data_IF_298549339257
#
_entry.id   IF_298549339257
#
_cell.length_a   1.000
_cell.length_b   1.000
_cell.length_c   1.000
_cell.angle_alpha   90.00
_cell.angle_beta   90.00
_cell.angle_gamma   90.00
#
_symmetry.space_group_name_H-M   'P 1'
#
loop_
_entity.id
_entity.type
_entity.pdbx_description
1 polymer ?
#
# COMPACT_ATOMS: atom_id res chain seq x y z
N UNK A 1 -8.43 9.61 -1.13
CA UNK A 1 -8.46 8.73 -0.54
C UNK A 1 -8.66 9.34 1.01
N UNK A 2 -9.58 8.64 1.87
CA UNK A 2 -9.67 8.20 3.23
C UNK A 2 -9.03 7.58 3.56
N UNK A 3 -8.07 7.46 4.64
CA UNK A 3 -7.29 6.48 5.77
C UNK A 3 -7.38 6.59 7.00
N UNK A 4 -8.85 5.84 7.77
CA UNK A 4 -8.95 6.35 8.80
C UNK A 4 -8.22 6.38 9.90
N UNK A 5 -6.98 5.16 10.06
CA UNK A 5 -6.08 4.64 10.61
C UNK A 5 -5.11 4.83 10.69
N UNK A 6 -4.69 5.10 9.41
CA UNK A 6 -3.29 5.72 8.75
C UNK A 6 -2.41 3.83 8.60
N UNK A 7 -3.08 2.65 8.83
CA UNK A 7 -2.32 1.64 8.71
C UNK A 7 -2.71 0.83 7.77
N UNK A 8 -2.76 0.18 6.89
CA UNK A 8 -2.51 -0.45 5.53
C UNK A 8 -1.59 -1.69 5.47
N UNK A 9 -2.27 -2.54 5.72
CA UNK A 9 -2.02 -4.12 5.43
C UNK A 9 -1.57 -4.42 4.00
N UNK A 10 -0.24 -4.72 4.22
CA UNK A 10 0.52 -5.16 2.72
C UNK A 10 0.58 -6.55 2.52
N UNK A 11 -0.36 -7.01 2.26
CA UNK A 11 -1.03 -8.37 1.84
C UNK A 11 -0.32 -9.32 0.21
N UNK A 12 0.62 -10.40 0.81
CA UNK A 12 1.06 -11.43 -0.62
C UNK A 12 0.05 -12.39 -0.01
N UNK A 13 -0.25 -12.64 -1.31
CA UNK A 13 -1.28 -14.18 -0.78
C UNK A 13 -0.77 -15.13 -1.79
N UNK A 14 -0.27 -16.40 -0.96
CA UNK A 14 0.35 -17.64 -2.03
C UNK A 14 -1.15 -18.42 -2.46
N UNK A 15 -1.88 -18.74 -1.82
CA UNK A 15 -2.94 -19.57 -1.53
C UNK A 15 -4.40 -18.66 -1.16
N UNK A 16 -5.25 -18.51 -2.12
CA UNK A 16 -6.09 -17.79 -2.69
C UNK A 16 -7.46 -18.39 -1.60
N UNK A 17 -7.58 -19.73 -1.22
CA UNK A 17 -8.17 -20.57 -0.27
C UNK A 17 -8.46 -19.50 0.87
N UNK A 18 -7.25 -18.95 1.62
CA UNK A 18 -6.96 -18.61 2.93
C UNK A 18 -7.23 -16.97 2.83
N UNK A 19 -8.02 -16.44 2.34
CA UNK A 19 -8.25 -15.16 1.35
C UNK A 19 -9.11 -15.02 2.34
N UNK A 20 -10.28 -15.67 2.29
CA UNK A 20 -11.48 -15.29 3.62
C UNK A 20 -11.53 -15.11 4.94
N UNK A 21 -10.41 -15.83 5.39
CA UNK A 21 -10.27 -16.31 6.90
C UNK A 21 -9.08 -14.92 6.96
N UNK A 22 -8.38 -14.81 6.14
CA UNK A 22 -7.22 -13.78 6.50
C UNK A 22 -8.31 -12.33 6.42
N UNK A 23 -9.10 -12.11 5.19
CA UNK A 23 -10.11 -10.91 5.52
C UNK A 23 -10.82 -11.04 6.21
N UNK A 24 -11.20 -12.35 7.25
CA UNK A 24 -12.08 -11.64 8.55
C UNK A 24 -11.13 -11.61 9.90
N UNK A 25 -10.01 -12.20 9.53
CA UNK A 25 -8.99 -11.86 10.75
C UNK A 25 -8.50 -10.30 10.80
N UNK A 26 -8.32 -9.78 9.76
CA UNK A 26 -7.92 -8.00 9.44
C UNK A 26 -8.98 -7.47 10.10
N UNK A 27 -10.39 -7.70 9.48
CA UNK A 27 -11.60 -6.99 9.61
C UNK A 27 -11.57 -6.96 11.02
N UNK A 28 -11.59 -7.93 11.38
CA UNK A 28 -12.08 -8.21 13.21
C UNK A 28 -10.98 -7.83 13.85
N UNK A 29 -10.04 -7.55 13.29
CA UNK A 29 -8.84 -6.82 13.97
C UNK A 29 -8.84 -4.86 13.93
N UNK A 30 -9.79 -4.35 13.23
CA UNK A 30 -10.06 -3.01 12.97
C UNK A 30 -9.05 -2.64 12.01
N UNK A 31 -8.58 -3.66 10.94
CA UNK A 31 -7.83 -3.08 9.59
C UNK A 31 -8.57 -3.38 8.63
N UNK A 32 -8.90 -2.41 8.27
CA UNK A 32 -9.64 -2.15 6.87
C UNK A 32 -9.20 -1.52 5.62
N UNK A 33 -7.82 -1.04 5.79
CA UNK A 33 -6.96 -0.40 4.63
C UNK A 33 -6.03 -1.62 3.68
N UNK A 34 -6.35 -2.07 3.31
CA UNK A 34 -5.31 -3.35 2.32
C UNK A 34 -4.57 -2.64 1.22
N UNK A 35 -3.43 -3.52 0.91
CA UNK A 35 -2.80 -3.11 -0.32
C UNK A 35 -2.42 -5.10 -1.30
N UNK A 36 -3.49 -5.54 -1.79
CA UNK A 36 -2.89 -6.87 -1.94
C UNK A 36 -2.19 -6.85 -3.09
N UNK A 37 -1.38 -7.33 -3.29
CA UNK A 37 0.12 -7.29 -4.24
C UNK A 37 -0.08 -8.39 -5.31
N UNK A 38 0.08 -7.97 -6.43
CA UNK A 38 0.37 -8.89 -7.67
C UNK A 38 1.67 -9.51 -8.15
N UNK A 39 1.80 -10.15 -6.83
CA UNK A 39 3.17 -10.99 -6.89
C UNK A 39 3.32 -12.51 -7.08
N UNK A 40 1.84 -12.68 -7.15
CA UNK A 40 1.99 -14.55 -7.19
C UNK A 40 0.60 -14.66 -8.56
N UNK A 41 0.96 -16.02 -8.64
CA UNK A 41 -0.34 -16.94 -9.76
C UNK A 41 -2.14 -16.58 -9.17
N UNK A 42 -1.75 -16.78 -7.88
CA UNK A 42 -3.30 -16.35 -7.04
C UNK A 42 -3.58 -15.30 -6.87
N UNK A 43 -2.66 -14.32 -6.76
CA UNK A 43 -3.32 -12.68 -6.40
C UNK A 43 -4.33 -12.14 -6.79
N UNK A 44 -4.51 -12.41 -8.27
CA UNK A 44 -6.08 -12.59 -9.13
C UNK A 44 -6.89 -12.48 -8.14
N UNK A 45 -7.27 -14.35 -8.12
CA UNK A 45 -8.52 -14.57 -7.37
C UNK A 45 -8.26 -14.35 -5.95
N UNK A 46 -7.83 -14.15 -5.36
CA UNK A 46 -6.97 -13.64 -3.96
C UNK A 46 -7.99 -12.26 -3.50
N UNK A 47 -7.86 -11.04 -4.79
CA UNK A 47 -8.02 -9.98 -4.81
C UNK A 47 -9.86 -9.92 -4.53
N UNK A 48 -10.26 -10.63 -6.21
CA UNK A 48 -12.02 -11.01 -5.83
C UNK A 48 -12.29 -11.53 -5.38
N UNK A 49 -11.86 -12.75 -4.44
CA UNK A 49 -12.78 -13.08 -3.52
C UNK A 49 -13.12 -12.42 -1.73
N UNK A 50 -11.59 -11.32 -1.58
CA UNK A 50 -11.59 -10.09 -0.77
C UNK A 50 -12.42 -9.11 -1.10
N UNK A 51 -12.42 -8.83 -2.13
CA UNK A 51 -13.04 -7.79 -2.98
C UNK A 51 -14.87 -7.90 -2.70
N UNK A 52 -15.08 -9.42 -3.18
CA UNK A 52 -16.40 -9.80 -2.99
C UNK A 52 -17.15 -10.12 -1.67
N UNK A 53 -16.33 -10.05 -0.57
CA UNK A 53 -16.32 -10.54 0.72
C UNK A 53 -17.59 -9.81 0.89
N UNK A 54 -18.19 -10.21 2.41
CA UNK A 54 -18.95 -9.40 3.15
C UNK A 54 -18.39 -8.29 3.77
N UNK A 55 -16.65 -7.83 4.02
CA UNK A 55 -16.15 -7.37 5.13
C UNK A 55 -16.04 -5.90 3.98
N UNK A 56 -15.94 -4.64 4.64
CA UNK A 56 -15.97 -3.56 3.84
C UNK A 56 -14.33 -3.22 3.82
N UNK A 57 -13.91 -3.39 2.74
CA UNK A 57 -12.11 -2.81 3.23
C UNK A 57 -11.84 -1.38 1.47
N UNK A 58 -10.96 -0.94 1.88
CA UNK A 58 -10.41 0.28 1.36
C UNK A 58 -9.36 -0.61 0.24
N UNK A 59 -9.61 -1.38 -0.63
CA UNK A 59 -8.99 -2.03 -1.26
C UNK A 59 -7.60 -1.54 -1.72
N UNK A 60 -6.89 -1.52 -2.00
CA UNK A 60 -5.48 -1.03 -2.77
C UNK A 60 -4.90 -2.34 -3.62
N UNK A 61 -4.71 -1.91 -5.15
CA UNK A 61 -3.68 -3.16 -5.70
C UNK A 61 -2.18 -3.03 -5.95
N UNK A 62 -1.53 -3.68 -5.32
CA UNK A 62 0.15 -3.16 -5.22
C UNK A 62 0.85 -4.13 -6.41
N UNK A 63 1.86 -3.47 -6.99
CA UNK A 63 2.67 -4.40 -7.26
C UNK A 63 2.34 -4.23 -9.07
N UNK A 64 0.84 -2.95 -8.97
CA UNK A 64 0.84 -2.77 -10.48
C UNK A 64 2.15 -2.20 -11.43
N UNK A 65 2.13 -3.42 -12.67
CA UNK A 65 3.34 -3.08 -13.32
C UNK A 65 3.66 -3.24 -14.88
N UNK A 66 1.81 -3.55 -15.06
CA UNK A 66 1.74 -3.32 -16.66
C UNK A 66 0.91 -2.97 -16.91
N UNK A 67 0.01 -2.56 -18.08
CA UNK A 67 -1.06 -2.02 -18.50
C UNK A 67 -2.37 -3.05 -18.48
N UNK A 68 -1.94 -4.36 -18.35
CA UNK A 68 -2.49 -5.49 -18.04
C UNK A 68 -3.28 -5.42 -16.14
N UNK A 69 -2.45 -5.23 -15.83
CA UNK A 69 -2.61 -4.96 -13.79
C UNK A 69 -3.58 -3.54 -13.99
N UNK A 70 -3.25 -2.70 -14.68
CA UNK A 70 -3.61 -1.66 -14.56
C UNK A 70 -5.58 -2.32 -15.13
N UNK A 71 -5.72 -2.41 -16.36
CA UNK A 71 -6.96 -3.29 -16.75
C UNK A 71 -7.77 -4.16 -16.21
N UNK A 72 -6.97 -4.83 -15.18
CA UNK A 72 -7.52 -5.64 -14.03
C UNK A 72 -7.75 -4.73 -12.80
N UNK A 73 -7.45 -4.16 -12.55
CA UNK A 73 -7.61 -2.67 -11.24
C UNK A 73 -8.74 -2.21 -11.83
N UNK A 74 -8.91 -1.84 -13.15
CA UNK A 74 -10.29 -1.05 -13.58
C UNK A 74 -11.48 -2.52 -13.75
N UNK A 75 -11.55 -3.04 -13.77
CA UNK A 75 -12.52 -4.26 -13.57
C UNK A 75 -13.09 -4.42 -12.94
N UNK A 76 -12.33 -4.61 -11.89
CA UNK A 76 -12.72 -4.74 -10.56
C UNK A 76 -13.51 -3.16 -10.00
N UNK A 77 -13.59 -2.39 -10.85
CA UNK A 77 -14.14 -1.18 -10.21
C UNK A 77 -13.42 -0.38 -8.89
N UNK A 78 -11.78 -1.21 -8.75
CA UNK A 78 -10.44 -0.37 -7.50
C UNK A 78 -10.46 0.41 -8.18
N UNK A 79 -10.19 2.25 -7.10
CA UNK A 79 -9.62 3.01 -7.41
C UNK A 79 -8.24 3.15 -7.25
N UNK A 80 -7.86 2.66 -6.19
CA UNK A 80 -6.29 2.75 -6.11
C UNK A 80 -5.46 1.69 -6.61
N UNK A 81 -4.14 1.81 -6.88
CA UNK A 81 -3.69 1.48 -7.59
C UNK A 81 -2.09 2.20 -6.93
N UNK A 82 -1.05 0.91 -6.61
CA UNK A 82 0.60 1.41 -5.95
C UNK A 82 1.34 0.24 -7.22
N UNK A 83 2.29 1.18 -7.52
CA UNK A 83 3.81 0.40 -7.76
C UNK A 83 5.17 0.70 -6.81
N UNK A 84 5.90 -0.27 -7.06
CA UNK A 84 7.28 -0.25 -6.52
C UNK A 84 7.89 1.14 -6.77
N UNK A 85 7.67 1.47 -8.21
CA UNK A 85 8.03 2.37 -8.78
C UNK A 85 7.45 3.75 -9.48
N UNK A 86 8.32 4.70 -10.35
CA UNK A 86 7.84 5.35 -11.13
C UNK A 86 8.22 5.03 -12.53
N UNK A 87 6.51 4.70 -13.11
CA UNK A 87 6.85 4.29 -14.70
C UNK A 87 6.25 5.31 -15.51
N UNK A 88 6.53 6.34 -16.49
CA UNK A 88 5.60 7.00 -17.19
C UNK A 88 4.58 6.27 -17.95
N UNK A 89 5.01 5.68 -18.90
CA UNK A 89 3.58 4.92 -19.74
C UNK A 89 2.72 4.18 -18.58
N UNK A 90 3.02 3.76 -17.38
CA UNK A 90 2.09 3.31 -16.46
C UNK A 90 1.18 4.63 -15.75
N UNK A 91 1.72 5.23 -15.32
CA UNK A 91 1.45 6.89 -15.08
C UNK A 91 0.33 7.46 -16.28
N UNK A 92 0.59 7.29 -17.07
CA UNK A 92 -0.34 8.12 -18.34
C UNK A 92 -1.45 7.45 -18.41
N UNK A 93 -1.34 5.90 -18.41
CA UNK A 93 -2.45 5.09 -18.60
C UNK A 93 -3.24 4.95 -17.73
N UNK A 94 -2.48 4.77 -16.08
CA UNK A 94 -3.42 5.01 -14.90
C UNK A 94 -4.84 6.38 -14.76
N UNK A 95 -3.81 7.65 -15.42
CA UNK A 95 -4.98 9.29 -15.29
C UNK A 95 -6.10 8.70 -16.80
N UNK A 96 -5.99 7.93 -17.91
CA UNK A 96 -6.72 7.54 -19.04
C UNK A 96 -8.13 6.85 -18.62
N UNK A 97 -7.74 6.06 -17.59
CA UNK A 97 -8.59 4.76 -17.03
C UNK A 97 -9.05 5.83 -15.70
N UNK A 98 -8.95 6.90 -15.15
CA UNK A 98 -9.20 7.34 -13.56
C UNK A 98 -9.47 6.01 -12.76
N UNK A 99 -8.00 5.95 -12.58
CA UNK A 99 -7.50 4.88 -11.52
C UNK A 99 -6.00 5.96 -10.81
N UNK A 100 -6.72 6.17 -9.52
CA UNK A 100 -5.61 6.62 -8.56
C UNK A 100 -4.47 6.13 -8.25
N UNK A 101 -3.58 6.53 -9.58
CA UNK A 101 -2.35 5.58 -9.07
C UNK A 101 -1.03 6.19 -8.42
N UNK A 102 -0.33 5.08 -7.16
CA UNK A 102 0.45 5.90 -6.26
C UNK A 102 2.03 5.02 -6.73
N UNK A 103 2.93 5.87 -7.70
CA UNK A 103 3.81 5.49 -8.10
C UNK A 103 5.10 5.57 -6.09
N UNK A 104 5.83 4.36 -6.91
CA UNK A 104 6.87 4.69 -5.78
C UNK A 104 8.31 5.54 -6.36
N UNK A 105 8.74 6.32 -5.13
CA UNK A 105 9.44 6.79 -5.05
C UNK A 105 10.70 6.65 -4.18
N UNK A 106 11.91 7.26 -4.42
CA UNK A 106 13.23 7.11 -3.79
C UNK A 106 14.07 8.17 -3.53
N UNK A 107 13.32 8.97 -4.82
CA UNK A 107 13.97 10.55 -4.98
C UNK A 107 13.54 11.44 -5.52
N UNK A 108 14.37 12.45 -5.72
CA UNK A 108 13.67 13.56 -6.24
C UNK A 108 12.79 13.47 -7.38
N UNK A 109 13.82 12.95 -8.63
CA UNK A 109 13.52 12.71 -9.89
C UNK A 109 12.20 11.93 -10.03
N UNK A 110 12.04 11.06 -8.96
CA UNK A 110 10.64 10.26 -9.29
C UNK A 110 9.70 11.39 -8.61
N UNK A 111 9.46 11.87 -7.93
CA UNK A 111 8.91 12.58 -7.20
C UNK A 111 8.45 13.91 -8.61
N UNK A 112 9.34 14.74 -9.25
CA UNK A 112 9.20 15.36 -10.17
C UNK A 112 8.67 14.77 -11.35
N UNK A 113 8.82 13.67 -11.93
CA UNK A 113 8.18 12.68 -12.76
C UNK A 113 6.62 12.43 -12.28
N UNK A 114 6.26 12.30 -11.32
CA UNK A 114 4.84 11.43 -10.72
C UNK A 114 4.19 12.92 -10.73
N UNK A 115 4.24 13.87 -9.98
CA UNK A 115 3.67 14.90 -9.78
C UNK A 115 3.28 16.11 -11.49
N UNK A 116 4.47 15.91 -12.07
CA UNK A 116 3.98 16.05 -13.75
C UNK A 116 3.10 15.35 -14.56
N UNK A 117 2.81 14.01 -13.69
CA UNK A 117 1.52 13.17 -14.28
C UNK A 117 0.30 13.38 -13.22
N UNK A 118 0.17 14.73 -12.50
CA UNK A 118 -0.49 14.65 -11.55
C UNK A 118 -1.16 13.69 -10.70
N UNK A 119 -0.09 13.07 -9.95
CA UNK A 119 -0.03 12.08 -8.77
C UNK A 119 -0.53 12.72 -7.79
N UNK A 120 -1.94 12.82 -6.97
CA UNK A 120 -2.32 13.79 -5.75
C UNK A 120 -0.83 12.63 -4.47
N UNK A 121 -0.79 11.42 -4.32
CA UNK A 121 0.00 10.60 -3.05
C UNK A 121 1.04 9.78 -4.28
N UNK A 122 1.65 9.59 -2.98
CA UNK A 122 3.72 9.14 -3.66
C UNK A 122 3.73 7.88 -2.62
N UNK A 123 4.25 7.01 -3.00
CA UNK A 123 4.57 5.85 -2.04
C UNK A 123 6.22 6.16 -2.26
N UNK A 124 6.51 6.37 -0.66
CA UNK A 124 7.81 6.53 -0.38
C UNK A 124 8.31 5.02 0.19
N UNK A 125 9.25 4.54 -0.89
CA UNK A 125 9.23 3.25 -0.97
C UNK A 125 11.17 2.54 -1.43
N UNK A 126 11.66 1.94 -0.93
CA UNK A 126 11.48 1.16 0.34
C UNK A 126 11.67 2.11 1.48
N UNK A 127 11.15 2.66 2.24
CA UNK A 127 11.18 3.89 3.10
C UNK A 127 12.13 3.44 4.30
N UNK A 128 12.16 2.69 5.12
CA UNK A 128 13.19 2.42 5.73
C UNK A 128 14.93 1.82 5.38
N UNK A 129 15.53 1.58 3.68
CA UNK A 129 16.36 1.37 3.18
C UNK A 129 16.42 2.51 2.39
N UNK A 130 15.71 3.81 2.28
CA UNK A 130 15.95 5.23 1.53
C UNK A 130 16.02 5.76 2.54
N UNK A 131 16.63 5.79 3.91
CA UNK A 131 16.89 6.42 4.62
C UNK A 131 15.53 7.25 5.88
N UNK A 132 14.67 6.62 5.52
CA UNK A 132 13.09 6.78 6.83
C UNK A 132 12.89 8.32 6.54
N UNK A 133 12.16 8.94 7.85
CA UNK A 133 11.75 9.98 7.62
C UNK A 133 12.61 11.29 7.62
N UNK A 134 14.18 11.11 7.64
CA UNK A 134 14.96 11.97 7.65
C UNK A 134 15.77 12.30 6.25
N UNK A 135 15.38 10.70 5.41
CA UNK A 135 15.64 11.58 3.93
C UNK A 135 14.08 11.90 3.35
N UNK A 136 13.25 11.43 4.00
CA UNK A 136 11.81 11.98 3.47
C UNK A 136 11.74 13.51 3.25
N UNK A 137 11.96 14.23 4.32
CA UNK A 137 12.49 15.69 4.73
C UNK A 137 13.32 16.04 3.60
N UNK A 138 14.41 15.69 3.52
CA UNK A 138 14.95 16.13 2.55
C UNK A 138 15.02 16.21 0.95
N UNK A 139 13.96 15.05 0.82
CA UNK A 139 13.21 15.08 -0.62
C UNK A 139 12.30 16.21 -0.88
N UNK A 140 11.18 16.51 -0.10
CA UNK A 140 10.21 17.68 0.14
C UNK A 140 11.24 18.57 0.20
N UNK A 141 12.62 18.73 1.06
CA UNK A 141 13.05 20.36 1.00
C UNK A 141 13.18 20.26 -0.43
N UNK A 142 13.85 19.60 -1.19
CA UNK A 142 14.54 19.74 -2.08
C UNK A 142 13.63 19.89 -3.38
N UNK A 143 12.25 19.21 -3.17
CA UNK A 143 11.90 19.28 -4.27
C UNK A 143 11.01 21.09 -4.40
N UNK A 144 11.24 21.43 -3.51
CA UNK A 144 10.20 22.66 -3.54
C UNK A 144 8.58 22.78 -4.06
N UNK A 145 8.42 21.44 -3.69
CA UNK A 145 6.85 21.08 -4.12
C UNK A 145 5.89 21.22 -3.00
N UNK A 146 5.12 22.13 -3.03
CA UNK A 146 4.36 22.55 -1.66
C UNK A 146 3.03 21.06 -1.78
N UNK A 147 2.87 20.95 -0.30
CA UNK A 147 1.36 19.80 -0.33
C UNK A 147 1.60 18.50 -0.80
N UNK A 148 2.47 18.30 -0.82
CA UNK A 148 3.13 16.48 -1.10
C UNK A 148 2.83 15.71 -0.44
N UNK A 149 1.39 14.51 -0.44
CA UNK A 149 1.35 13.68 0.69
C UNK A 149 1.73 12.43 0.37
N UNK A 150 2.41 11.49 1.25
CA UNK A 150 2.76 10.46 1.06
C UNK A 150 2.44 9.08 1.65
N UNK A 151 2.55 8.10 1.00
CA UNK A 151 2.02 6.60 2.01
C UNK A 151 3.59 6.15 2.07
N UNK A 152 3.67 5.34 3.52
CA UNK A 152 5.40 5.44 4.17
C UNK A 152 5.32 3.60 3.63
N UNK A 153 5.90 3.00 2.83
CA UNK A 153 6.15 1.51 2.90
C UNK A 153 7.79 1.11 2.80
N UNK A 154 7.57 -0.09 3.20
CA UNK A 154 9.20 -1.17 3.05
C UNK A 154 10.02 -0.78 4.06
N UNK A 155 9.85 -1.72 5.53
CA UNK A 155 10.99 -1.88 5.99
C UNK A 155 10.32 -1.65 7.63
N UNK A 156 9.25 -1.02 7.60
CA UNK A 156 7.67 -0.44 8.47
C UNK A 156 7.47 -1.96 9.55
N UNK A 157 7.70 -1.51 10.97
CA UNK A 157 7.44 -2.14 11.95
C UNK A 157 6.96 -1.86 13.17
N UNK A 158 6.32 -2.60 14.34
CA UNK A 158 5.61 -2.37 15.28
C UNK A 158 7.25 -1.10 16.19
N UNK A 159 8.67 -1.58 15.55
CA UNK A 159 9.77 -0.68 16.17
C UNK A 159 9.52 0.66 15.90
N UNK A 160 9.37 0.80 14.60
CA UNK A 160 10.15 2.14 13.54
C UNK A 160 8.96 2.93 13.41
N UNK A 161 7.42 2.57 13.85
CA UNK A 161 6.40 3.29 13.38
C UNK A 161 6.30 4.66 13.54
N UNK A 162 6.51 4.73 15.01
CA UNK A 162 5.83 6.50 15.86
C UNK A 162 6.73 7.17 14.45
N UNK A 163 8.22 7.30 14.43
CA UNK A 163 8.36 8.79 13.38
C UNK A 163 7.55 8.99 12.19
N UNK A 164 6.91 7.57 11.47
CA UNK A 164 6.40 7.65 10.06
C UNK A 164 4.87 8.21 10.41
N UNK A 165 3.82 7.86 11.71
CA UNK A 165 2.89 8.39 12.09
C UNK A 165 3.21 10.00 12.86
N UNK A 166 3.77 10.40 13.19
CA UNK A 166 3.82 12.02 13.48
C UNK A 166 4.23 12.72 12.09
N UNK A 167 4.70 12.20 11.13
CA UNK A 167 4.98 13.21 10.05
C UNK A 167 3.95 13.47 9.26
N UNK A 168 3.58 14.94 9.06
CA UNK A 168 2.78 15.52 8.53
C UNK A 168 2.33 15.39 7.01
N UNK A 169 3.26 15.04 6.16
CA UNK A 169 3.24 14.47 4.44
C UNK A 169 2.77 13.51 4.53
N UNK A 170 3.04 12.95 5.77
CA UNK A 170 2.83 10.58 5.65
C UNK A 170 0.84 10.90 5.73
N UNK A 171 0.28 10.50 4.95
CA UNK A 171 -1.06 10.30 5.41
C UNK A 171 -1.39 8.81 5.74
N UNK A 172 -0.44 7.94 4.97
CA UNK A 172 -0.60 6.13 5.20
C UNK A 172 0.47 5.47 5.04
N UNK A 173 0.66 4.41 6.14
CA UNK A 173 1.33 3.82 6.28
C UNK A 173 1.49 2.16 5.93
N UNK A 174 2.03 1.44 5.25
CA UNK A 174 1.76 0.64 4.51
C UNK A 174 2.91 -0.87 5.04
N UNK A 175 2.61 -1.69 5.52
CA UNK A 175 3.36 -2.71 6.40
C UNK A 175 3.03 -4.20 6.26
N UNK A 176 3.76 -5.23 5.75
CA UNK A 176 3.79 -6.18 5.95
C UNK A 176 4.13 -7.05 7.35
N UNK A 177 4.27 -6.44 7.73
CA UNK A 177 4.94 -6.89 8.87
C UNK A 177 3.32 -7.71 10.01
N UNK A 178 2.42 -6.63 9.97
CA UNK A 178 1.19 -7.60 10.48
C UNK A 178 0.66 -9.07 10.03
N UNK A 179 0.65 -9.29 8.52
CA UNK A 179 0.31 -10.40 7.86
C UNK A 179 1.67 -10.76 7.08
N UNK A 180 2.45 -11.18 7.83
CA UNK A 180 3.88 -11.83 6.81
C UNK A 180 3.48 -13.30 6.03
N UNK A 181 3.89 -12.83 4.93
CA UNK A 181 3.73 -14.41 3.96
C UNK A 181 3.58 -15.59 4.94
N UNK A 182 4.44 -15.71 6.11
CA UNK A 182 4.67 -17.19 6.41
C UNK A 182 3.28 -17.34 8.14
N UNK A 183 2.88 -16.18 8.53
CA UNK A 183 1.69 -16.02 9.75
C UNK A 183 0.93 -16.55 8.41
N UNK A 184 0.37 -15.82 7.13
CA UNK A 184 -0.84 -16.34 5.98
C UNK A 184 -0.62 -17.96 5.43
N UNK A 185 0.39 -18.19 5.64
CA UNK A 185 1.25 -19.36 4.85
C UNK A 185 0.37 -20.35 6.27
N UNK A 186 0.86 -20.54 7.26
CA UNK A 186 0.86 -21.15 8.69
C UNK A 186 -0.62 -20.70 9.21
N UNK A 187 -1.31 -20.16 8.32
CA UNK A 187 -2.37 -19.74 9.19
C UNK A 187 -3.02 -19.23 10.52
N UNK A 188 -1.68 -18.28 11.12
CA UNK A 188 -1.05 -17.76 11.95
C UNK A 188 -2.38 -16.76 12.82
N UNK A 189 -3.36 -16.68 12.56
CA UNK A 189 -4.62 -15.43 12.49
C UNK A 189 -4.34 -15.05 14.12
N UNK A 190 -3.95 -15.76 14.83
CA UNK A 190 -3.89 -15.44 16.52
C UNK A 190 -2.41 -14.09 16.41
N UNK A 191 -1.11 -14.26 16.00
CA UNK A 191 0.07 -13.69 15.70
C UNK A 191 -0.62 -12.18 14.93
N UNK A 192 -1.63 -12.38 13.36
CA UNK A 192 -1.78 -11.15 12.73
C UNK A 192 -2.59 -10.59 13.44
N UNK A 193 -3.96 -11.02 14.60
CA UNK A 193 -4.68 -10.05 15.19
C UNK A 193 -3.65 -9.62 16.36
N UNK A 194 -2.99 -9.86 16.97
CA UNK A 194 -1.96 -9.20 18.00
C UNK A 194 -0.84 -8.35 17.51
N UNK A 195 -0.32 -8.71 15.92
CA UNK A 195 0.25 -7.45 15.34
C UNK A 195 -0.59 -6.14 14.98
N UNK A 196 -1.81 -6.59 14.29
CA UNK A 196 -2.53 -5.35 14.16
C UNK A 196 -2.85 -4.23 15.36
N UNK A 197 -3.37 -5.04 16.34
CA UNK A 197 -3.62 -4.39 17.43
C UNK A 197 -2.42 -3.49 17.92
N UNK A 198 -1.03 -3.85 17.94
CA UNK A 198 0.12 -2.96 18.67
C UNK A 198 0.60 -1.65 17.79
N UNK A 199 -0.13 -2.34 16.03
CA UNK A 199 0.06 -0.53 14.96
C UNK A 199 -1.00 -0.27 15.42
N UNK A 200 -2.48 -0.19 15.92
CA UNK A 200 -3.64 0.28 16.00
C UNK A 200 -3.55 0.95 16.83
N UNK A 201 -2.67 0.65 18.31
CA UNK A 201 -2.45 1.41 19.42
C UNK A 201 -1.44 2.24 19.14
N UNK A 202 -0.53 2.43 19.02
CA UNK A 202 0.93 2.81 18.66
C UNK A 202 1.05 4.46 18.22
#
# INVERSE_FOLDING_TARGET
MLIDNKIISVLTIKDYKKSLDLAKCLYDSGIINLDIRLRTQQSKKAIELIKNSKFKFNIGIGTVLSLEDLYFVKSLGIKYAYSPNTDVKILNNANKLDIQFIPGISNIDNVISAVKYNCKYLKYYPAEKSGGVSNLDLIIAKSKIKNLKFIAMGGITSINIKPYLMHKNIIGIGTSWIAEESLIESSNWKEIRKRASVLLES
#
